data_IF_650040830680
#
_entry.id   IF_650040830680
#
_cell.length_a   1.000
_cell.length_b   1.000
_cell.length_c   1.000
_cell.angle_alpha   90.00
_cell.angle_beta   90.00
_cell.angle_gamma   90.00
#
_symmetry.space_group_name_H-M   'P 1'
#
loop_
_entity.id
_entity.type
_entity.pdbx_description
1 polymer ?
#
# COMPACT_ATOMS: atom_id res chain seq x y z
N UNK A 1 11.26 -13.16 -5.14
CA UNK A 1 11.46 -11.81 -5.14
C UNK A 1 12.66 -11.01 -5.76
N UNK A 2 12.56 -10.57 -6.26
CA UNK A 2 13.71 -9.70 -7.10
C UNK A 2 13.80 -8.23 -6.40
N UNK A 3 15.22 -7.61 -6.82
CA UNK A 3 15.60 -6.25 -6.22
C UNK A 3 15.35 -5.62 -7.94
N UNK A 4 16.20 -6.21 -8.93
CA UNK A 4 15.73 -5.67 -10.14
C UNK A 4 15.77 -7.03 -10.77
N UNK A 5 14.44 -7.50 -12.10
CA UNK A 5 14.34 -8.38 -13.08
C UNK A 5 14.48 -7.64 -14.53
N UNK A 6 15.29 -8.36 -15.22
CA UNK A 6 15.65 -7.78 -16.58
C UNK A 6 14.84 -9.36 -17.37
N UNK A 7 14.15 -8.98 -17.99
CA UNK A 7 13.20 -9.69 -18.47
C UNK A 7 13.95 -9.49 -20.52
N UNK A 8 14.95 -9.79 -20.85
CA UNK A 8 15.63 -9.78 -22.30
C UNK A 8 14.85 -10.56 -23.40
N UNK A 9 13.31 -10.81 -23.44
CA UNK A 9 12.91 -11.93 -23.88
C UNK A 9 11.84 -11.33 -25.19
N UNK A 10 11.84 -11.63 -25.75
CA UNK A 10 10.46 -11.59 -26.58
C UNK A 10 9.61 -11.84 -26.01
N UNK A 11 8.47 -10.49 -26.33
CA UNK A 11 7.17 -10.81 -25.41
C UNK A 11 7.32 -10.69 -24.24
N UNK A 12 8.04 -10.10 -23.94
CA UNK A 12 8.91 -9.57 -22.23
C UNK A 12 7.68 -9.07 -21.60
N UNK A 13 6.57 -7.91 -22.39
CA UNK A 13 5.09 -7.92 -21.15
C UNK A 13 4.51 -9.13 -20.99
N UNK A 14 3.99 -9.92 -21.55
CA UNK A 14 3.07 -11.49 -21.28
C UNK A 14 4.18 -11.58 -19.73
N UNK A 15 5.20 -11.68 -19.75
CA UNK A 15 6.07 -12.09 -19.14
C UNK A 15 6.12 -11.44 -17.68
N UNK A 16 6.00 -10.55 -17.74
CA UNK A 16 5.78 -9.76 -16.61
C UNK A 16 4.56 -9.52 -15.67
N UNK A 17 3.39 -9.98 -16.74
CA UNK A 17 2.01 -10.40 -15.94
C UNK A 17 1.97 -11.11 -15.11
N UNK A 18 3.52 -12.30 -15.43
CA UNK A 18 3.43 -13.60 -14.53
C UNK A 18 4.06 -13.17 -13.05
N UNK A 19 4.95 -12.06 -13.35
CA UNK A 19 5.78 -11.79 -11.57
C UNK A 19 5.41 -10.86 -11.24
N UNK A 20 5.17 -11.45 -9.74
CA UNK A 20 4.12 -10.95 -8.36
C UNK A 20 5.53 -9.77 -7.77
N UNK A 21 6.55 -10.34 -7.58
CA UNK A 21 7.17 -9.46 -6.40
C UNK A 21 8.68 -9.01 -6.71
N UNK A 22 8.72 -7.86 -7.79
CA UNK A 22 10.19 -7.40 -8.15
C UNK A 22 9.76 -6.08 -7.74
N UNK A 23 11.28 -5.44 -7.57
CA UNK A 23 11.39 -3.63 -7.13
C UNK A 23 11.38 -2.83 -8.23
N UNK A 24 12.24 -3.55 -9.26
CA UNK A 24 11.72 -3.33 -10.71
C UNK A 24 11.83 -4.18 -11.97
N UNK A 25 11.12 -3.76 -12.77
CA UNK A 25 11.22 -4.82 -14.09
C UNK A 25 11.36 -4.31 -15.74
N UNK A 26 12.29 -5.10 -16.03
CA UNK A 26 13.24 -3.90 -17.35
C UNK A 26 12.69 -5.05 -18.46
N UNK A 27 11.84 -4.49 -19.54
CA UNK A 27 11.23 -5.19 -20.30
C UNK A 27 11.90 -5.57 -21.48
N UNK A 28 12.44 -6.34 -22.07
CA UNK A 28 12.70 -6.24 -23.56
C UNK A 28 14.22 -5.99 -23.90
N UNK A 29 14.58 -6.18 -24.99
CA UNK A 29 16.26 -6.11 -25.47
C UNK A 29 16.54 -4.85 -25.38
N UNK A 30 15.76 -3.53 -25.14
CA UNK A 30 16.31 -2.16 -25.20
C UNK A 30 16.32 -1.90 -23.82
N UNK A 31 15.67 -2.59 -22.81
CA UNK A 31 16.04 -1.77 -21.54
C UNK A 31 16.97 -2.53 -20.52
N UNK A 32 17.88 -2.16 -20.91
CA UNK A 32 18.62 -3.26 -19.58
C UNK A 32 18.83 -2.18 -18.30
N UNK A 33 18.82 -3.26 -16.88
CA UNK A 33 18.73 -1.93 -15.94
C UNK A 33 19.61 -1.09 -15.87
N UNK A 34 20.74 -0.85 -16.40
CA UNK A 34 21.41 0.74 -16.45
C UNK A 34 20.68 1.56 -16.88
N UNK A 35 19.66 1.52 -17.71
CA UNK A 35 18.76 2.87 -18.16
C UNK A 35 18.12 2.88 -17.05
N UNK A 36 17.40 2.53 -16.56
CA UNK A 36 16.86 2.59 -15.39
C UNK A 36 17.23 3.24 -14.01
N UNK A 37 18.73 3.08 -13.98
CA UNK A 37 19.47 3.67 -13.24
C UNK A 37 19.49 5.01 -13.20
N UNK A 38 20.13 5.62 -14.89
CA UNK A 38 20.33 6.36 -14.87
C UNK A 38 19.55 7.51 -16.10
N UNK A 39 18.33 6.92 -16.64
CA UNK A 39 17.92 7.61 -17.64
C UNK A 39 16.56 7.23 -17.73
N UNK A 40 15.59 6.67 -16.85
CA UNK A 40 14.72 6.11 -17.47
C UNK A 40 12.84 6.85 -16.54
N UNK A 41 13.77 7.69 -15.47
CA UNK A 41 13.32 8.45 -14.65
C UNK A 41 12.30 7.69 -13.30
N UNK A 42 12.42 6.33 -12.67
CA UNK A 42 11.97 5.81 -11.77
C UNK A 42 13.62 6.28 -10.81
N UNK A 43 13.38 6.02 -9.43
CA UNK A 43 14.17 5.70 -8.50
C UNK A 43 15.15 4.34 -8.80
N UNK A 44 16.26 4.42 -8.73
CA UNK A 44 16.91 3.42 -8.47
C UNK A 44 17.02 2.67 -7.56
N UNK A 45 16.98 3.37 -6.19
CA UNK A 45 16.57 2.61 -4.67
C UNK A 45 15.59 1.46 -4.73
N UNK A 46 15.69 0.30 -4.55
CA UNK A 46 14.90 -0.74 -4.64
C UNK A 46 14.75 -1.51 -3.51
N UNK A 47 13.76 -2.02 -3.31
CA UNK A 47 13.71 -3.25 -2.37
C UNK A 47 14.42 -4.10 -2.11
N UNK A 48 15.39 -4.41 -1.23
CA UNK A 48 16.76 -5.56 -1.59
C UNK A 48 16.38 -6.38 -0.47
N UNK A 49 17.10 -7.71 -0.43
CA UNK A 49 16.70 -9.01 0.19
C UNK A 49 15.13 -9.41 0.44
N UNK A 50 14.96 -9.45 -0.65
CA UNK A 50 13.36 -10.36 -1.13
C UNK A 50 12.36 -9.63 -0.73
N UNK A 51 12.01 -7.84 -0.41
CA UNK A 51 11.60 -7.44 0.51
C UNK A 51 10.24 -6.74 -0.65
N UNK A 52 10.48 -6.71 -1.52
CA UNK A 52 9.72 -6.45 -3.14
C UNK A 52 8.39 -7.40 -2.77
N UNK A 53 8.40 -8.56 -1.82
CA UNK A 53 7.02 -8.89 -1.37
C UNK A 53 6.06 -7.79 -0.74
N UNK A 54 6.59 -6.92 -0.10
CA UNK A 54 5.86 -5.81 0.91
C UNK A 54 6.36 -4.70 0.57
N UNK A 55 7.76 -4.67 -0.14
CA UNK A 55 7.85 -3.02 -0.06
C UNK A 55 8.06 -2.97 -1.66
N UNK A 56 8.20 -1.19 -1.78
CA UNK A 56 8.52 -0.92 -3.34
C UNK A 56 9.75 -0.09 -3.25
N UNK A 57 10.16 0.22 -4.50
CA UNK A 57 11.18 1.41 -4.59
C UNK A 57 10.97 2.89 -3.77
N UNK A 58 12.10 3.48 -3.41
CA UNK A 58 11.91 4.80 -3.55
C UNK A 58 10.98 5.82 -3.93
N UNK A 59 9.94 6.55 -3.69
CA UNK A 59 9.34 7.37 -4.14
C UNK A 59 9.39 8.45 -3.74
N UNK A 60 8.29 9.72 -4.31
CA UNK A 60 7.96 10.92 -3.48
C UNK A 60 7.16 10.79 -2.70
N UNK A 61 6.27 9.87 -2.74
CA UNK A 61 5.22 9.29 -1.77
C UNK A 61 6.42 8.82 0.01
N UNK A 62 7.71 8.58 -0.03
CA UNK A 62 8.29 8.36 1.06
C UNK A 62 8.47 9.91 1.85
N UNK A 63 8.52 10.89 1.16
CA UNK A 63 9.04 11.65 1.61
C UNK A 63 8.06 12.98 2.20
N UNK A 64 6.92 12.65 1.99
CA UNK A 64 5.44 12.96 2.57
C UNK A 64 4.92 12.20 3.67
N UNK A 65 3.78 12.96 4.16
CA UNK A 65 3.58 12.56 5.55
C UNK A 65 1.96 12.71 4.96
N UNK A 66 1.62 11.52 5.33
CA UNK A 66 -0.19 11.39 5.36
C UNK A 66 -0.84 11.81 6.98
N UNK A 67 -2.17 12.43 6.69
CA UNK A 67 -2.71 12.87 8.02
C UNK A 67 -4.19 12.27 7.36
N UNK A 68 -4.72 11.48 8.25
CA UNK A 68 -6.25 10.95 8.57
C UNK A 68 -6.95 11.85 9.58
N UNK A 69 -7.97 12.53 8.43
CA UNK A 69 -8.99 13.15 9.27
C UNK A 69 -10.40 12.96 9.25
N UNK A 70 -10.59 12.25 10.45
CA UNK A 70 -12.18 11.66 10.30
C UNK A 70 -13.31 12.80 11.21
N UNK A 71 -14.70 12.89 10.40
CA UNK A 71 -15.54 13.74 10.86
C UNK A 71 -16.92 13.03 10.98
N UNK A 72 -18.12 12.92 11.52
CA UNK A 72 -18.89 12.28 11.59
C UNK A 72 -20.29 13.28 12.01
N UNK A 73 -21.41 13.78 11.35
CA UNK A 73 -22.57 14.07 11.86
C UNK A 73 -23.34 13.31 12.46
N UNK A 74 -24.34 13.30 13.07
CA UNK A 74 -25.46 13.32 13.88
C UNK A 74 -25.52 11.84 13.17
N UNK A 75 -26.25 12.33 11.99
CA UNK A 75 -26.85 11.16 11.26
C UNK A 75 -26.37 10.10 10.53
N UNK A 76 -24.90 10.19 10.30
CA UNK A 76 -23.72 9.56 9.72
C UNK A 76 -23.56 8.68 11.64
N UNK A 77 -23.44 9.20 12.10
CA UNK A 77 -22.65 8.69 13.48
C UNK A 77 -24.08 7.85 13.92
N UNK A 78 -25.15 7.56 13.77
CA UNK A 78 -26.58 7.01 14.37
C UNK A 78 -26.00 6.02 13.63
N UNK A 79 -25.77 5.81 12.00
CA UNK A 79 -25.72 4.59 11.01
C UNK A 79 -24.58 3.58 11.57
N UNK A 80 -23.39 4.01 11.74
CA UNK A 80 -22.40 3.23 11.62
C UNK A 80 -21.88 2.99 13.56
N UNK A 81 -22.11 3.48 14.63
CA UNK A 81 -21.94 3.53 15.82
C UNK A 81 -22.54 2.22 16.34
N UNK A 82 -23.56 1.42 16.46
CA UNK A 82 -23.77 0.51 16.38
C UNK A 82 -22.86 -0.43 16.09
N UNK A 83 -22.87 -0.73 15.09
CA UNK A 83 -21.93 -1.96 14.49
C UNK A 83 -20.32 -1.55 15.54
N UNK A 84 -20.09 -0.32 15.56
CA UNK A 84 -18.35 -0.05 16.24
C UNK A 84 -18.58 -0.36 18.01
N UNK A 85 -19.86 -0.25 18.30
CA UNK A 85 -20.25 -1.15 19.74
C UNK A 85 -20.18 -2.42 19.78
N UNK A 86 -20.42 -3.27 18.72
CA UNK A 86 -20.47 -4.37 18.55
C UNK A 86 -19.10 -5.08 19.12
N UNK A 87 -18.47 -4.18 17.54
CA UNK A 87 -17.03 -4.22 17.26
C UNK A 87 -16.22 -4.79 18.84
N UNK A 88 -16.23 -3.56 19.28
CA UNK A 88 -15.37 -2.76 20.84
C UNK A 88 -16.14 -3.77 21.97
N UNK A 89 -17.51 -4.52 22.23
CA UNK A 89 -17.37 -4.93 22.93
C UNK A 89 -16.91 -6.95 21.89
N UNK A 90 -16.91 -7.30 21.58
CA UNK A 90 -15.97 -8.58 20.61
C UNK A 90 -14.61 -8.31 21.15
N UNK A 91 -13.99 -7.07 21.07
CA UNK A 91 -12.38 -6.89 21.41
C UNK A 91 -12.43 -6.54 22.83
N UNK A 92 -13.60 -6.98 23.73
CA UNK A 92 -13.57 -6.70 25.25
C UNK A 92 -13.06 -5.17 25.74
N UNK A 93 -13.22 -4.32 24.23
CA UNK A 93 -12.94 -2.86 24.55
C UNK A 93 -14.50 -2.06 25.45
N UNK A 94 -14.30 -1.92 26.63
CA UNK A 94 -15.97 -1.33 27.44
C UNK A 94 -15.72 0.40 27.22
N UNK A 95 -14.58 0.88 27.48
CA UNK A 95 -14.80 2.08 27.45
C UNK A 95 -14.86 2.51 25.89
N UNK A 96 -14.85 2.06 24.74
CA UNK A 96 -14.35 2.07 23.54
C UNK A 96 -16.19 2.48 23.43
N UNK A 97 -16.84 0.84 23.69
CA UNK A 97 -18.38 0.79 23.67
C UNK A 97 -19.10 1.89 24.24
N UNK A 98 -18.49 2.19 25.52
CA UNK A 98 -18.93 3.12 26.25
C UNK A 98 -18.80 4.56 25.74
N UNK A 99 -18.24 4.77 25.06
CA UNK A 99 -17.64 5.95 24.52
C UNK A 99 -18.75 6.44 22.87
N UNK A 100 -18.96 5.41 22.55
CA UNK A 100 -20.24 5.08 21.39
C UNK A 100 -21.29 5.18 21.68
N UNK A 101 -21.83 5.01 23.05
CA UNK A 101 -23.36 4.59 23.40
C UNK A 101 -23.84 5.68 23.94
N UNK A 102 -22.47 6.83 24.50
CA UNK A 102 -23.21 7.53 25.36
C UNK A 102 -23.43 8.91 24.34
N UNK A 103 -23.43 8.76 23.23
CA UNK A 103 -22.87 9.80 21.48
C UNK A 103 -24.48 9.10 21.01
N UNK A 104 -24.81 8.07 21.27
CA UNK A 104 -26.20 7.68 20.32
C UNK A 104 -27.58 8.05 20.88
N UNK A 105 -27.73 8.30 22.09
CA UNK A 105 -28.63 8.92 22.70
C UNK A 105 -28.52 10.49 22.75
N UNK A 106 -28.16 11.30 22.17
CA UNK A 106 -28.31 12.34 21.81
C UNK A 106 -28.90 12.33 20.24
#
# INVERSE_FOLDING_TARGET
AAEHLELALDHADEWAEKITHAGAIFLGRYTPEAIGDYVAGPNHVLPTARTARFSSGLGVADFIKRTTIVSCDAGSFAKIAPAGVALAQAEGLGAHALSLRIRMNH
#
